data_IF_077483752340
#
_entry.id   IF_077483752340
#
_cell.length_a   1.000
_cell.length_b   1.000
_cell.length_c   1.000
_cell.angle_alpha   90.00
_cell.angle_beta   90.00
_cell.angle_gamma   90.00
#
_symmetry.space_group_name_H-M   'P 1'
#
loop_
_entity.id
_entity.type
_entity.pdbx_description
1 polymer ?
#
# COMPACT_ATOMS: atom_id res chain seq x y z
N UNK A 1 -17.06 -5.07 -1.51
CA UNK A 1 -17.31 -5.89 -2.88
C UNK A 1 -16.86 -5.92 -4.14
N UNK A 2 -15.76 -5.91 -4.10
CA UNK A 2 -14.66 -6.76 -4.87
C UNK A 2 -14.53 -8.23 -4.50
N UNK A 3 -14.31 -8.25 -3.09
CA UNK A 3 -14.38 -9.58 -2.47
C UNK A 3 -15.74 -10.57 -2.81
N UNK A 4 -16.98 -9.88 -2.87
CA UNK A 4 -18.21 -10.44 -2.46
C UNK A 4 -17.88 -11.35 -3.77
N UNK A 5 -17.85 -10.52 -5.19
CA UNK A 5 -17.69 -11.14 -6.71
C UNK A 5 -16.46 -11.93 -6.53
N UNK A 6 -15.39 -12.20 -5.59
CA UNK A 6 -14.41 -13.42 -5.67
C UNK A 6 -15.06 -14.96 -5.74
N UNK A 7 -16.06 -14.70 -4.87
CA UNK A 7 -16.23 -16.03 -4.50
C UNK A 7 -17.73 -16.38 -5.23
N UNK A 8 -17.16 -15.14 -6.77
CA UNK A 8 -18.51 -16.05 -7.62
C UNK A 8 -17.35 -15.84 -8.98
N UNK A 9 -16.23 -15.87 -8.93
CA UNK A 9 -15.31 -14.98 -10.25
C UNK A 9 -15.59 -16.82 -10.97
N UNK A 10 -15.58 -17.62 -9.96
CA UNK A 10 -15.73 -18.93 -10.98
C UNK A 10 -16.84 -19.46 -11.59
N UNK A 11 -17.59 -18.97 -10.63
CA UNK A 11 -18.86 -19.16 -11.10
C UNK A 11 -19.71 -18.97 -12.34
N UNK A 12 -18.95 -17.76 -12.75
CA UNK A 12 -19.71 -17.24 -13.82
C UNK A 12 -19.37 -16.32 -14.56
N UNK A 13 -19.19 -16.23 -16.35
CA UNK A 13 -18.75 -15.12 -17.15
C UNK A 13 -18.79 -13.71 -17.22
N UNK A 14 -19.73 -13.55 -16.32
CA UNK A 14 -20.55 -12.21 -16.07
C UNK A 14 -20.15 -11.34 -15.13
N UNK A 15 -19.54 -12.09 -13.93
CA UNK A 15 -18.78 -11.42 -12.89
C UNK A 15 -17.42 -10.48 -13.07
N UNK A 16 -16.69 -11.71 -14.21
CA UNK A 16 -15.48 -10.91 -14.93
C UNK A 16 -15.79 -9.82 -15.98
N UNK A 17 -16.94 -9.88 -16.36
CA UNK A 17 -17.36 -8.37 -17.51
C UNK A 17 -17.96 -7.19 -16.85
N UNK A 18 -18.25 -7.66 -15.69
CA UNK A 18 -18.61 -6.56 -14.72
C UNK A 18 -17.80 -6.02 -13.98
N UNK A 19 -16.60 -6.75 -13.48
CA UNK A 19 -15.61 -5.89 -13.30
C UNK A 19 -14.40 -5.39 -13.92
N UNK A 20 -14.51 -5.91 -15.40
CA UNK A 20 -13.84 -4.96 -16.26
C UNK A 20 -14.77 -3.88 -16.41
N UNK A 21 -15.96 -4.03 -16.87
CA UNK A 21 -16.87 -2.94 -17.42
C UNK A 21 -16.44 -1.94 -16.05
N UNK A 22 -16.73 -1.96 -14.73
CA UNK A 22 -16.28 -1.08 -13.63
C UNK A 22 -14.90 -0.41 -13.74
N UNK A 23 -14.19 -1.46 -13.37
CA UNK A 23 -12.69 -0.89 -13.57
C UNK A 23 -12.25 0.14 -14.93
N UNK A 24 -13.11 0.23 -15.74
CA UNK A 24 -13.39 1.27 -17.25
C UNK A 24 -13.97 1.78 -16.96
N UNK A 25 -15.01 1.99 -16.17
CA UNK A 25 -15.71 3.02 -16.00
C UNK A 25 -15.32 3.99 -15.24
N UNK A 26 -14.99 3.59 -14.06
CA UNK A 26 -13.59 4.48 -12.87
C UNK A 26 -12.90 5.23 -13.79
N UNK A 27 -11.87 4.26 -14.74
CA UNK A 27 -11.08 5.12 -15.44
C UNK A 27 -11.65 6.07 -16.74
N UNK A 28 -12.68 5.82 -17.02
CA UNK A 28 -13.12 7.03 -18.20
C UNK A 28 -14.20 8.54 -17.17
N UNK A 29 -14.94 7.52 -15.66
CA UNK A 29 -15.24 9.03 -15.36
C UNK A 29 -14.97 9.65 -14.14
N UNK A 30 -13.57 9.35 -13.87
CA UNK A 30 -12.84 9.85 -12.83
C UNK A 30 -11.98 10.45 -13.72
N UNK A 31 -11.25 10.12 -14.42
CA UNK A 31 -10.12 10.53 -15.05
C UNK A 31 -10.16 10.76 -16.20
N UNK A 32 -10.67 9.93 -17.59
CA UNK A 32 -10.61 10.90 -18.98
C UNK A 32 -11.63 11.84 -18.97
N UNK A 33 -12.82 11.74 -18.67
CA UNK A 33 -13.95 13.04 -18.38
C UNK A 33 -13.47 13.97 -17.93
N UNK A 34 -13.08 13.73 -16.18
CA UNK A 34 -13.55 14.86 -15.21
C UNK A 34 -11.74 15.71 -15.36
N UNK A 35 -10.59 14.90 -15.52
CA UNK A 35 -9.32 15.89 -15.27
C UNK A 35 -9.47 17.07 -16.82
N UNK A 36 -9.95 16.94 -17.92
CA UNK A 36 -10.17 18.04 -18.93
C UNK A 36 -10.81 19.23 -18.41
N UNK A 37 -11.90 19.12 -17.92
CA UNK A 37 -12.50 20.20 -17.09
C UNK A 37 -12.13 20.77 -15.97
N UNK A 38 -10.65 20.50 -15.38
CA UNK A 38 -10.37 20.95 -14.23
C UNK A 38 -9.53 21.42 -14.83
N UNK A 39 -8.96 22.14 -16.18
CA UNK A 39 -7.83 22.50 -16.90
C UNK A 39 -8.97 24.05 -16.79
N UNK A 40 -7.63 24.79 -15.91
CA UNK A 40 -7.65 26.18 -16.10
C UNK A 40 -7.57 26.85 -16.90
N UNK A 41 -8.33 27.78 -17.94
CA UNK A 41 -8.27 28.90 -18.85
C UNK A 41 -6.97 29.24 -19.04
N UNK A 42 -6.54 29.74 -17.97
CA UNK A 42 -5.70 30.72 -18.19
C UNK A 42 -4.12 30.09 -18.42
N UNK A 43 -3.42 29.70 -17.27
CA UNK A 43 -2.32 28.71 -16.85
C UNK A 43 -2.73 27.56 -17.77
N UNK A 44 -3.52 26.56 -18.36
CA UNK A 44 -3.49 25.65 -19.21
C UNK A 44 -3.46 24.26 -17.78
N UNK A 45 -3.44 24.81 -16.95
CA UNK A 45 -2.49 23.72 -16.26
C UNK A 45 -3.96 23.58 -15.15
N UNK A 46 -3.73 22.45 -14.48
CA UNK A 46 -4.53 21.50 -13.46
C UNK A 46 -4.12 21.72 -12.22
N UNK A 47 -5.32 22.51 -11.05
CA UNK A 47 -4.61 22.80 -9.75
C UNK A 47 -4.81 22.04 -8.65
N UNK A 48 -4.55 21.26 -8.00
CA UNK A 48 -5.02 20.31 -7.01
C UNK A 48 -4.74 21.75 -5.57
N UNK A 49 -5.68 21.45 -4.40
CA UNK A 49 -5.46 21.54 -3.06
C UNK A 49 -5.21 20.80 -2.16
N UNK A 50 -3.86 20.72 -1.84
CA UNK A 50 -3.36 20.24 -0.83
C UNK A 50 -3.72 20.51 0.85
N UNK A 51 -4.53 19.73 1.60
CA UNK A 51 -5.02 19.68 2.54
C UNK A 51 -3.82 19.40 3.34
N UNK A 52 -3.62 19.93 4.26
CA UNK A 52 -2.81 19.92 5.48
C UNK A 52 -3.13 19.61 6.77
N UNK A 53 -4.33 20.07 7.26
CA UNK A 53 -4.80 19.59 8.61
C UNK A 53 -6.04 18.75 8.90
N UNK A 54 -6.42 17.90 7.46
CA UNK A 54 -7.51 16.56 7.19
C UNK A 54 -7.18 15.32 8.08
N UNK A 55 -6.16 14.51 7.90
CA UNK A 55 -5.89 13.47 8.09
C UNK A 55 -5.33 13.65 9.59
N UNK A 56 -5.60 12.40 10.39
CA UNK A 56 -5.07 12.06 11.35
C UNK A 56 -3.77 11.95 11.68
N UNK A 57 -2.98 11.42 10.60
CA UNK A 57 -2.05 10.84 10.73
C UNK A 57 -0.71 11.95 10.38
N UNK A 58 -1.11 12.93 9.69
CA UNK A 58 -0.47 14.06 9.55
C UNK A 58 -0.01 14.38 7.84
N UNK A 59 -0.58 13.10 7.04
CA UNK A 59 -0.27 12.82 5.99
C UNK A 59 -1.19 14.28 5.10
N UNK A 60 -0.77 14.49 3.68
CA UNK A 60 -1.27 15.57 2.76
C UNK A 60 -2.72 14.98 2.28
N UNK A 61 -3.61 15.57 2.16
CA UNK A 61 -5.03 14.90 1.13
C UNK A 61 -4.73 15.70 0.27
N UNK A 62 -5.41 15.30 -0.90
CA UNK A 62 -5.22 16.14 -2.63
C UNK A 62 -6.56 16.30 -2.80
N UNK A 63 -7.82 17.15 -3.22
CA UNK A 63 -8.91 17.16 -3.57
C UNK A 63 -8.61 18.43 -5.18
N UNK A 64 -10.04 18.39 -5.32
CA UNK A 64 -10.58 19.45 -6.84
C UNK A 64 -8.96 19.69 -7.78
N UNK A 65 -9.05 18.86 -8.34
CA UNK A 65 -9.18 17.09 -8.16
C UNK A 65 -8.03 16.13 -7.18
N UNK A 66 -8.21 15.37 -6.81
CA UNK A 66 -7.45 14.56 -6.14
C UNK A 66 -6.17 14.20 -7.25
N UNK A 67 -4.87 14.39 -7.13
CA UNK A 67 -3.69 14.14 -8.04
C UNK A 67 -2.82 13.06 -7.26
N UNK A 68 -3.61 12.94 -5.96
CA UNK A 68 -2.66 11.46 -5.25
C UNK A 68 -2.78 10.02 -6.16
N UNK A 69 -4.18 10.13 -6.38
CA UNK A 69 -4.89 8.96 -6.30
C UNK A 69 -4.84 8.41 -7.98
N UNK A 70 -3.86 9.25 -9.11
CA UNK A 70 -3.52 8.39 -10.68
C UNK A 70 -3.00 7.37 -10.13
N UNK A 71 -3.91 6.61 -11.34
CA UNK A 71 -4.04 4.89 -11.56
C UNK A 71 -2.59 4.78 -12.15
N UNK A 72 -2.01 3.49 -11.70
CA UNK A 72 -0.18 3.11 -12.42
C UNK A 72 -0.32 2.00 -12.22
N UNK A 73 -1.29 0.94 -11.73
CA UNK A 73 -1.02 -0.57 -11.71
C UNK A 73 -1.69 -1.21 -13.22
N UNK A 74 -2.39 -0.70 -13.87
CA UNK A 74 -2.55 -1.00 -15.17
C UNK A 74 -2.19 -0.71 -16.34
N UNK A 75 -2.37 -0.84 -17.56
CA UNK A 75 -2.09 -0.39 -18.57
C UNK A 75 -2.88 0.65 -18.96
N UNK A 76 -4.01 0.51 -19.34
CA UNK A 76 -5.16 1.67 -19.32
C UNK A 76 -4.91 2.87 -18.20
N UNK A 77 -4.06 3.07 -16.93
CA UNK A 77 -4.20 3.19 -15.44
C UNK A 77 -2.46 4.14 -16.33
N UNK A 78 -1.61 3.82 -16.65
CA UNK A 78 -0.48 4.13 -17.12
C UNK A 78 -0.68 5.24 -18.20
N UNK A 79 -1.40 4.64 -19.03
CA UNK A 79 -1.65 5.99 -20.31
C UNK A 79 -2.37 7.06 -19.41
N UNK A 80 -3.32 7.08 -18.38
CA UNK A 80 -3.50 7.97 -18.11
C UNK A 80 -2.57 8.92 -17.23
N UNK A 81 -1.76 8.38 -16.56
CA UNK A 81 -0.26 9.30 -16.03
C UNK A 81 0.18 9.42 -17.16
N UNK A 82 0.79 9.31 -18.42
CA UNK A 82 1.00 9.57 -19.67
C UNK A 82 0.59 11.00 -19.63
N UNK A 83 -0.77 11.16 -19.53
CA UNK A 83 -1.01 12.45 -19.60
C UNK A 83 -0.96 13.41 -18.92
N UNK A 84 -0.06 13.30 -18.15
CA UNK A 84 0.78 14.52 -17.28
C UNK A 84 1.87 14.74 -17.57
N UNK A 85 2.40 15.92 -18.63
CA UNK A 85 3.25 16.65 -19.78
C UNK A 85 4.32 17.40 -18.32
N UNK A 86 5.34 17.23 -18.79
CA UNK A 86 6.04 18.65 -18.51
C UNK A 86 5.42 19.72 -19.15
N UNK A 87 5.63 21.40 -18.22
CA UNK A 87 5.52 22.54 -18.75
C UNK A 87 5.37 22.51 -20.43
N UNK A 88 6.88 22.26 -20.87
CA UNK A 88 6.86 22.55 -22.31
C UNK A 88 8.34 21.89 -22.53
N UNK A 89 8.71 21.66 -23.64
CA UNK A 89 9.93 20.90 -24.31
C UNK A 89 10.90 20.78 -23.33
N UNK A 90 12.05 21.83 -22.96
CA UNK A 90 12.65 22.58 -22.45
C UNK A 90 12.82 21.93 -20.71
N UNK A 91 11.61 21.10 -20.39
CA UNK A 91 11.43 20.55 -19.16
C UNK A 91 10.98 19.26 -18.77
N UNK A 92 11.87 18.56 -17.90
CA UNK A 92 11.57 17.25 -17.32
C UNK A 92 10.37 16.81 -15.93
N UNK A 93 9.56 16.21 -15.96
CA UNK A 93 9.55 15.32 -14.93
C UNK A 93 9.95 14.50 -14.13
N UNK A 94 10.64 14.79 -12.84
CA UNK A 94 11.39 14.11 -12.16
C UNK A 94 10.57 13.42 -10.97
N UNK A 95 10.31 12.08 -10.96
CA UNK A 95 9.76 11.62 -9.99
C UNK A 95 10.62 10.81 -8.90
N UNK A 96 10.60 11.48 -7.46
CA UNK A 96 11.23 10.15 -6.49
C UNK A 96 10.70 9.92 -5.74
N UNK A 97 10.67 8.50 -5.18
CA UNK A 97 9.94 7.66 -3.96
C UNK A 97 11.08 7.13 -3.08
N UNK A 98 10.42 7.62 -2.15
CA UNK A 98 11.10 7.02 -0.92
C UNK A 98 10.82 5.17 -0.85
N UNK A 99 12.46 4.16 -1.04
CA UNK A 99 12.21 2.80 -1.24
C UNK A 99 12.05 2.21 0.70
N UNK A 100 10.61 1.93 0.66
CA UNK A 100 10.08 1.33 1.52
C UNK A 100 9.92 1.77 3.04
N UNK A 101 9.51 3.50 3.29
CA UNK A 101 9.67 4.74 4.17
C UNK A 101 8.87 4.05 5.42
N UNK A 102 7.81 3.34 4.84
CA UNK A 102 7.16 2.93 6.51
C UNK A 102 7.69 2.06 7.10
N UNK A 103 8.88 0.91 6.39
CA UNK A 103 9.68 -0.05 7.28
C UNK A 103 10.60 0.63 7.90
N UNK A 104 11.24 1.44 6.84
CA UNK A 104 12.55 1.94 7.50
C UNK A 104 11.87 3.05 8.84
N UNK A 105 10.94 3.61 8.59
CA UNK A 105 10.82 4.56 10.17
C UNK A 105 10.81 3.53 10.96
N UNK A 106 9.94 2.40 10.81
CA UNK A 106 9.77 1.32 12.04
C UNK A 106 10.66 1.09 12.57
N UNK A 107 11.51 0.33 11.42
CA UNK A 107 13.14 0.05 11.74
C UNK A 107 13.57 0.56 12.98
N UNK A 108 13.88 2.36 12.83
CA UNK A 108 14.78 3.46 13.52
C UNK A 108 13.63 3.24 14.67
N UNK A 109 12.54 3.63 14.70
CA UNK A 109 11.68 3.48 16.14
C UNK A 109 11.48 2.33 17.33
N UNK A 110 11.29 1.15 16.43
CA UNK A 110 11.68 0.09 17.15
C UNK A 110 13.14 -0.16 17.83
N UNK A 111 14.07 0.26 17.17
CA UNK A 111 15.31 -0.04 17.33
C UNK A 111 15.92 -1.42 17.24
N UNK A 112 14.79 -2.21 16.16
CA UNK A 112 14.92 -3.97 15.90
C UNK A 112 16.34 -3.72 14.89
N UNK A 113 17.63 -4.54 15.52
CA UNK A 113 18.46 -4.57 14.96
C UNK A 113 18.09 -5.37 13.71
N UNK A 114 18.04 -6.96 13.85
CA UNK A 114 16.88 -7.25 12.50
C UNK A 114 16.50 -6.46 11.29
N UNK A 115 15.61 -5.88 11.50
CA UNK A 115 14.94 -5.34 10.16
C UNK A 115 15.97 -3.77 9.91
N UNK A 116 17.10 -3.18 11.10
CA UNK A 116 17.75 -2.33 10.89
C UNK A 116 18.87 -3.03 9.60
N UNK A 117 19.57 -4.31 9.93
CA UNK A 117 20.74 -4.64 9.36
C UNK A 117 19.92 -5.13 7.92
N UNK A 118 18.74 -5.75 7.87
CA UNK A 118 18.44 -5.94 6.79
C UNK A 118 18.14 -4.39 5.61
N UNK A 119 17.99 -3.52 6.43
CA UNK A 119 17.99 -2.23 5.50
C UNK A 119 19.43 -2.15 5.34
N UNK A 120 20.35 -1.96 6.36
CA UNK A 120 21.71 -1.49 5.59
C UNK A 120 22.41 -2.23 4.80
N UNK A 121 21.67 -3.76 4.93
CA UNK A 121 22.26 -4.27 3.66
C UNK A 121 21.79 -4.66 2.76
N UNK A 122 20.70 -3.93 2.03
CA UNK A 122 20.05 -3.69 0.90
C UNK A 122 19.22 -4.75 0.85
N UNK A 123 18.59 -5.48 1.72
CA UNK A 123 18.04 -7.03 1.54
C UNK A 123 16.42 -6.45 1.22
N UNK A 124 15.76 -7.43 0.63
CA UNK A 124 14.61 -6.99 0.49
C UNK A 124 13.81 -8.16 1.80
N UNK A 125 13.45 -6.49 2.66
CA UNK A 125 12.93 -6.85 3.70
C UNK A 125 11.53 -8.13 3.85
N UNK A 126 11.17 -7.92 2.95
CA UNK A 126 9.47 -9.04 2.76
C UNK A 126 10.15 -10.29 2.48
N UNK A 127 10.90 -10.40 1.54
CA UNK A 127 11.88 -11.52 1.40
C UNK A 127 12.92 -12.49 2.64
N UNK A 128 13.40 -11.32 3.93
CA UNK A 128 13.75 -11.53 5.16
C UNK A 128 12.15 -12.17 5.44
N UNK A 129 11.67 -11.47 5.78
CA UNK A 129 10.31 -11.76 6.55
C UNK A 129 9.88 -12.87 6.15
N UNK A 130 9.55 -12.66 4.84
CA UNK A 130 9.18 -14.71 4.85
C UNK A 130 9.94 -15.87 5.27
N UNK A 131 11.09 -15.56 5.12
CA UNK A 131 12.08 -16.80 5.46
C UNK A 131 12.22 -17.17 6.74
N UNK A 132 12.27 -15.86 7.36
CA UNK A 132 11.62 -15.81 9.16
C UNK A 132 10.59 -16.64 9.60
N UNK A 133 9.23 -15.85 8.58
CA UNK A 133 8.04 -16.71 9.42
C UNK A 133 7.64 -17.80 9.20
N UNK A 134 8.25 -18.32 7.70
CA UNK A 134 7.64 -19.59 6.93
C UNK A 134 9.22 -20.71 8.03
N UNK A 135 10.06 -20.43 8.34
CA UNK A 135 11.03 -20.64 8.83
C UNK A 135 12.32 -21.39 7.52
N UNK A 136 12.61 -20.43 6.55
CA UNK A 136 13.43 -21.70 5.33
C UNK A 136 14.08 -20.19 5.11
N UNK A 137 15.14 -20.37 4.33
CA UNK A 137 16.23 -19.70 4.01
C UNK A 137 15.56 -18.91 2.79
N UNK A 138 16.18 -17.66 3.05
CA UNK A 138 15.84 -16.49 1.90
C UNK A 138 16.02 -17.41 0.57
N UNK A 139 16.73 -17.94 0.00
CA UNK A 139 17.23 -18.00 -1.30
C UNK A 139 15.68 -19.74 -1.83
N UNK A 140 15.07 -19.83 -0.79
CA UNK A 140 13.92 -21.02 -0.63
C UNK A 140 12.43 -19.64 -0.80
N UNK A 141 12.78 -18.81 -0.06
CA UNK A 141 11.26 -17.99 -0.32
C UNK A 141 10.65 -18.03 -1.88
N UNK A 142 9.46 -18.34 -2.11
CA UNK A 142 8.94 -17.96 -3.25
C UNK A 142 8.46 -16.68 -3.25
N UNK A 143 7.86 -16.41 -4.75
CA UNK A 143 6.41 -15.23 -4.81
C UNK A 143 5.84 -14.73 -3.87
N UNK A 144 5.23 -16.45 -4.15
CA UNK A 144 3.70 -16.05 -2.94
C UNK A 144 4.01 -16.14 -1.16
N UNK A 145 4.99 -16.13 -0.86
CA UNK A 145 5.62 -16.40 0.36
C UNK A 145 5.78 -15.20 0.41
N UNK A 146 6.82 -14.16 -0.46
CA UNK A 146 6.97 -12.80 -0.48
C UNK A 146 5.56 -11.70 -0.44
N UNK A 147 4.86 -12.47 -1.37
CA UNK A 147 3.62 -11.45 -1.42
C UNK A 147 2.94 -11.49 -0.28
N UNK A 148 3.29 -12.90 0.38
CA UNK A 148 1.92 -12.91 1.95
C UNK A 148 2.52 -12.18 3.32
N UNK A 149 4.06 -12.58 2.76
CA UNK A 149 5.17 -11.45 4.21
C UNK A 149 5.05 -9.88 3.49
N UNK A 150 4.28 -9.68 2.40
CA UNK A 150 4.38 -7.73 2.38
C UNK A 150 3.26 -7.65 2.82
N UNK A 151 1.93 -8.10 2.66
CA UNK A 151 0.93 -8.31 3.11
C UNK A 151 0.83 -8.09 4.79
N UNK A 152 1.45 -8.99 5.02
CA UNK A 152 2.04 -9.48 6.70
C UNK A 152 2.46 -8.24 6.95
N UNK A 153 3.51 -7.45 6.47
CA UNK A 153 4.64 -5.69 6.78
C UNK A 153 3.56 -5.22 7.32
N UNK A 154 2.81 -4.72 5.77
CA UNK A 154 2.15 -3.47 6.13
C UNK A 154 0.89 -4.07 6.85
N UNK A 155 0.38 -4.82 6.86
CA UNK A 155 -1.06 -5.25 8.03
C UNK A 155 -0.43 -4.96 9.61
N UNK A 156 0.85 -5.59 9.65
CA UNK A 156 1.00 -5.47 11.13
C UNK A 156 1.30 -3.78 11.78
N UNK A 157 2.17 -3.70 10.86
CA UNK A 157 2.15 -1.80 11.17
C UNK A 157 1.30 -1.70 11.25
N UNK A 158 -0.39 -1.31 10.92
CA UNK A 158 -1.38 -1.09 11.00
C UNK A 158 -2.54 -2.14 11.63
N UNK A 159 -1.88 -2.75 12.69
CA UNK A 159 -2.42 -3.66 13.87
C UNK A 159 -3.13 -4.46 13.22
N UNK A 160 -3.30 -5.26 12.14
CA UNK A 160 -3.98 -6.04 11.49
C UNK A 160 -4.42 -7.28 12.49
N UNK A 161 -5.81 -8.06 12.50
CA UNK A 161 -5.67 -8.88 13.31
C UNK A 161 -5.31 -9.88 12.06
N UNK A 162 -5.39 -11.57 13.21
CA UNK A 162 -6.06 -12.49 12.04
C UNK A 162 -6.68 -12.64 11.27
N UNK A 163 -8.06 -12.32 12.01
CA UNK A 163 -9.37 -12.35 10.60
C UNK A 163 -9.00 -11.49 9.63
N UNK A 164 -8.21 -9.95 9.88
CA UNK A 164 -8.10 -8.99 8.98
C UNK A 164 -7.08 -9.94 7.76
N UNK A 165 -6.03 -10.34 8.19
CA UNK A 165 -5.39 -10.93 7.58
C UNK A 165 -5.50 -12.53 6.41
N UNK A 166 -6.09 -13.34 7.46
CA UNK A 166 -6.86 -14.20 6.23
C UNK A 166 -7.69 -13.63 5.65
N UNK A 167 -8.08 -12.42 5.47
CA UNK A 167 -9.25 -11.91 4.49
C UNK A 167 -8.28 -11.46 3.32
N UNK A 168 -6.87 -10.73 3.61
CA UNK A 168 -6.58 -10.33 2.13
C UNK A 168 -5.53 -11.38 1.67
N UNK A 169 -5.28 -12.52 2.32
CA UNK A 169 -4.98 -13.53 1.49
C UNK A 169 -5.31 -14.79 1.33
N UNK A 170 -4.84 -16.12 0.58
CA UNK A 170 -5.46 -16.95 0.56
C UNK A 170 -5.17 -17.85 2.37
N UNK A 171 -4.46 -17.34 3.18
CA UNK A 171 -3.95 -18.59 4.30
C UNK A 171 -5.58 -18.26 5.21
N UNK A 172 -5.81 -19.51 5.65
CA UNK A 172 -6.52 -19.63 6.96
C UNK A 172 -6.76 -18.54 8.08
N UNK A 173 -7.55 -18.40 8.86
CA UNK A 173 -7.22 -18.37 10.11
C UNK A 173 -6.10 -18.19 10.91
N UNK A 174 -6.06 -19.75 11.25
CA UNK A 174 -4.89 -20.21 12.07
C UNK A 174 -3.69 -19.99 11.23
N UNK A 175 -3.67 -20.28 9.91
CA UNK A 175 -2.30 -19.65 9.36
C UNK A 175 -2.04 -18.47 9.93
N UNK A 176 -3.04 -17.28 9.86
CA UNK A 176 -2.90 -15.91 9.23
C UNK A 176 -2.31 -15.73 11.07
N UNK A 177 -3.05 -16.31 12.29
CA UNK A 177 -2.27 -16.32 13.45
C UNK A 177 -0.90 -16.69 13.72
N UNK A 178 -0.05 -17.79 13.04
CA UNK A 178 0.69 -18.10 13.57
C UNK A 178 1.72 -17.45 12.72
N UNK A 179 1.48 -16.59 11.42
CA UNK A 179 2.54 -15.76 10.90
C UNK A 179 2.42 -14.69 11.33
N UNK A 180 1.51 -13.84 12.23
CA UNK A 180 1.72 -12.30 13.25
C UNK A 180 2.53 -13.07 14.46
N UNK A 181 2.26 -14.40 14.77
CA UNK A 181 2.95 -14.91 16.23
C UNK A 181 4.31 -14.80 15.84
N UNK A 182 4.69 -15.86 14.58
CA UNK A 182 6.00 -15.54 14.48
C UNK A 182 7.19 -14.58 13.99
N UNK A 183 5.97 -13.57 13.08
CA UNK A 183 6.47 -12.18 13.37
C UNK A 183 7.27 -11.34 14.44
N UNK A 184 6.06 -11.57 15.47
CA UNK A 184 6.66 -10.59 16.51
C UNK A 184 8.01 -11.57 17.08
N UNK A 185 8.23 -13.15 17.04
CA UNK A 185 9.17 -13.64 17.72
C UNK A 185 10.40 -13.17 16.56
N UNK A 186 10.23 -12.63 15.41
CA UNK A 186 11.49 -12.31 14.13
C UNK A 186 11.46 -10.91 14.67
N UNK A 187 10.85 -10.20 15.45
CA UNK A 187 11.04 -8.84 15.32
C UNK A 187 10.69 -8.25 16.54
N UNK A 188 11.00 -8.90 17.66
CA UNK A 188 10.51 -8.65 19.38
C UNK A 188 10.11 -7.21 19.53
N UNK A 189 11.16 -6.46 19.17
CA UNK A 189 10.94 -5.09 19.84
C UNK A 189 9.71 -4.58 19.36
N UNK A 190 9.35 -4.73 17.92
CA UNK A 190 7.54 -4.29 17.54
C UNK A 190 6.77 -4.43 18.44
N UNK A 191 6.92 -5.66 18.99
CA UNK A 191 5.56 -5.73 19.80
C UNK A 191 5.61 -4.64 20.86
N UNK A 192 6.72 -4.40 21.43
CA UNK A 192 6.25 -3.23 22.69
C UNK A 192 6.38 -2.01 22.22
N UNK A 193 7.27 -1.70 20.62
CA UNK A 193 6.56 -0.51 20.53
C UNK A 193 5.14 -0.04 20.16
N UNK A 194 4.48 -1.57 19.65
CA UNK A 194 2.95 -1.14 19.33
C UNK A 194 1.90 -1.31 20.45
N UNK A 195 2.80 -1.77 21.48
CA UNK A 195 1.98 -1.31 23.08
C UNK A 195 2.19 -0.12 23.34
N UNK A 196 3.48 0.62 23.68
CA UNK A 196 3.41 1.81 23.62
C UNK A 196 3.08 2.98 22.68
N UNK A 197 2.23 2.58 21.44
CA UNK A 197 2.29 3.91 20.56
C UNK A 197 0.51 3.33 20.69
N UNK A 198 -0.31 2.55 21.31
CA UNK A 198 -1.78 2.15 21.72
C UNK A 198 -1.94 2.73 22.73
N UNK A 199 -0.80 2.95 23.61
CA UNK A 199 -0.77 3.49 25.14
C UNK A 199 -0.57 5.03 24.90
N UNK A 200 -0.20 5.67 23.60
CA UNK A 200 0.04 6.95 23.52
C UNK A 200 -1.09 7.82 22.65
N UNK A 201 -1.43 6.67 21.81
CA UNK A 201 -2.81 7.36 21.15
C UNK A 201 -4.09 7.12 21.78
N UNK A 202 -4.20 6.47 23.09
CA UNK A 202 -5.19 6.38 23.42
C UNK A 202 -5.11 7.28 24.78
N UNK A 203 -4.33 8.46 25.02
CA UNK A 203 -4.50 9.44 25.91
C UNK A 203 -4.20 10.38 25.38
N UNK A 204 -4.57 10.60 23.39
CA UNK A 204 -4.57 11.80 22.73
C UNK A 204 -5.76 11.90 22.50
N UNK A 205 -6.87 10.67 22.66
CA UNK A 205 -8.37 11.14 22.39
C UNK A 205 -9.28 11.40 23.60
N UNK A 206 -8.38 11.94 24.57
CA UNK A 206 -9.13 12.90 25.71
C UNK A 206 -8.62 14.10 25.90
#
# INVERSE_FOLDING_TARGET
MKKLYQNYFEKHKIVEKILKWRSLQKLITTYVTALPKQINSETKRIHTIFNQTLTSTGRLSSLNPNLQNIPIRTENGKLIRKAFTPRDDKHILVSADYSQIELRVIASMSNDKSMIDAFNNDEDIHTATAANVFGIKLKDVTPEQRSHAKVVNFGIIYGVSAFGLSNQTKLSRSESKEIIENYYKSYPKLKISHRIKLNLLGKMDM
#
